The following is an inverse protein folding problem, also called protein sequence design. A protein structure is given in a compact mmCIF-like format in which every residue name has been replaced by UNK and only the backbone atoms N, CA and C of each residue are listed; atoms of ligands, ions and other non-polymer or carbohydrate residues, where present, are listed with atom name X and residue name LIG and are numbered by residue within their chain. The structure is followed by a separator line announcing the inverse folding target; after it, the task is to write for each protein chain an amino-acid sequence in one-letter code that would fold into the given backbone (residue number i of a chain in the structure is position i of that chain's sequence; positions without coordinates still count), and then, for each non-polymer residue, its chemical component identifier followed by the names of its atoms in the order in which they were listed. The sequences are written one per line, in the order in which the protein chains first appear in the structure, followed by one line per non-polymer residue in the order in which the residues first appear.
data_IF_465813408222
#
_entry.id   IF_465813408222
#
_cell.length_a   1.000
_cell.length_b   1.000
_cell.length_c   1.000
_cell.angle_alpha   90.00
_cell.angle_beta   90.00
_cell.angle_gamma   90.00
#
_symmetry.space_group_name_H-M   'P 1'
#
loop_
_entity.id
_entity.type
_entity.pdbx_description
1 polymer ?
#
# COMPACT_ATOMS: atom_id res chain seq x y z
N UNK A 1 73.70 53.41 41.01
CA UNK A 1 72.74 53.24 39.62
C UNK A 1 72.71 51.87 38.77
N UNK A 2 70.94 51.16 39.25
CA UNK A 2 70.85 49.79 38.71
C UNK A 2 69.58 50.23 37.80
N UNK A 3 69.94 50.32 36.22
CA UNK A 3 68.09 50.02 35.53
C UNK A 3 67.99 49.03 35.54
N UNK A 4 66.67 48.92 35.67
CA UNK A 4 65.82 47.78 35.96
C UNK A 4 64.85 47.47 34.76
N UNK A 5 64.75 46.68 33.60
CA UNK A 5 64.04 46.84 32.18
C UNK A 5 62.92 46.13 33.04
N UNK A 6 61.78 46.11 32.37
CA UNK A 6 60.78 45.76 32.33
C UNK A 6 60.40 45.22 31.06
N UNK A 7 60.10 43.76 30.89
CA UNK A 7 60.18 42.64 30.21
C UNK A 7 58.60 43.13 29.82
N UNK A 8 57.83 43.65 28.62
CA UNK A 8 56.53 43.67 27.91
C UNK A 8 55.82 42.41 27.52
N UNK A 9 54.61 41.48 27.97
CA UNK A 9 54.08 40.39 27.65
C UNK A 9 53.65 40.60 26.50
N UNK A 10 53.70 40.16 25.71
CA UNK A 10 52.65 40.09 24.24
C UNK A 10 51.76 39.21 24.62
N UNK A 11 50.56 39.18 24.58
CA UNK A 11 49.31 38.66 24.67
C UNK A 11 48.47 37.93 23.36
N UNK A 12 49.05 37.36 22.99
CA UNK A 12 48.88 36.73 21.25
C UNK A 12 47.09 36.63 21.54
N UNK A 13 46.67 37.74 20.95
CA UNK A 13 44.48 37.19 20.93
C UNK A 13 45.06 36.04 20.08
N UNK A 14 44.82 35.15 19.60
CA UNK A 14 44.22 33.94 18.51
C UNK A 14 42.93 34.22 18.12
N UNK A 15 43.14 35.10 17.04
CA UNK A 15 42.11 35.36 16.59
C UNK A 15 40.69 33.71 15.51
N UNK A 16 39.81 33.50 16.26
CA UNK A 16 39.39 32.22 15.39
C UNK A 16 38.72 32.71 14.28
N UNK A 17 38.99 32.64 13.21
CA UNK A 17 37.95 33.08 11.90
C UNK A 17 36.66 32.46 12.32
N UNK A 18 35.95 33.85 12.15
CA UNK A 18 34.42 33.60 12.04
C UNK A 18 34.43 32.84 10.86
N UNK A 19 35.37 32.55 9.93
CA UNK A 19 34.54 31.51 8.53
C UNK A 19 34.64 30.39 8.79
N UNK A 20 35.30 29.58 10.14
CA UNK A 20 35.01 28.20 10.47
C UNK A 20 33.58 27.97 10.84
N UNK A 21 32.82 28.76 11.80
CA UNK A 21 31.32 28.57 12.20
C UNK A 21 30.23 28.82 10.93
N UNK A 22 30.62 29.68 10.13
CA UNK A 22 29.46 29.44 9.01
C UNK A 22 29.31 28.45 8.37
N UNK A 23 30.79 27.43 7.76
CA UNK A 23 30.34 26.40 7.49
C UNK A 23 29.74 24.74 7.82
N UNK A 24 29.96 25.05 9.40
CA UNK A 24 29.59 24.53 10.01
C UNK A 24 27.58 24.51 10.27
N UNK A 25 27.26 25.33 10.40
CA UNK A 25 25.85 25.72 10.46
C UNK A 25 25.07 25.16 8.87
N UNK A 26 26.16 25.54 7.85
CA UNK A 26 25.69 25.03 6.35
C UNK A 26 25.15 23.51 6.16
N UNK A 27 26.30 22.76 7.18
CA UNK A 27 25.54 21.29 6.77
C UNK A 27 24.70 20.44 7.40
N UNK A 28 24.25 20.94 8.23
CA UNK A 28 23.02 20.69 9.37
C UNK A 28 21.50 21.14 8.57
N UNK A 29 21.26 21.26 7.02
CA UNK A 29 20.29 22.10 6.88
C UNK A 29 19.87 20.59 6.01
N UNK A 30 20.69 19.57 5.41
CA UNK A 30 20.60 18.48 4.40
C UNK A 30 19.47 17.44 4.33
N UNK A 31 19.61 17.15 5.52
CA UNK A 31 18.49 16.08 5.98
C UNK A 31 16.87 16.05 6.51
N UNK A 32 16.07 16.90 6.00
CA UNK A 32 15.28 17.09 6.28
C UNK A 32 14.20 15.78 5.14
N UNK A 33 14.44 15.07 5.07
CA UNK A 33 13.43 13.86 4.44
C UNK A 33 11.99 14.08 4.59
N UNK A 34 11.51 14.79 3.45
CA UNK A 34 9.89 14.99 3.80
C UNK A 34 9.67 13.63 4.02
N UNK A 35 9.46 13.09 4.55
CA UNK A 35 8.92 11.73 4.28
C UNK A 35 7.53 11.63 4.36
N UNK A 36 6.98 11.68 2.18
CA UNK A 36 6.42 11.51 2.08
C UNK A 36 5.08 10.44 2.47
N UNK A 37 3.90 10.26 3.21
CA UNK A 37 3.54 9.42 4.19
C UNK A 37 1.93 9.22 3.43
N UNK A 38 1.66 7.59 3.24
CA UNK A 38 0.89 7.24 2.39
C UNK A 38 -0.40 7.64 3.81
N UNK A 39 -1.54 7.52 3.71
CA UNK A 39 -2.79 7.92 4.44
C UNK A 39 -2.42 9.60 4.77
N UNK A 40 -3.16 10.26 4.52
CA UNK A 40 -3.11 11.93 5.54
C UNK A 40 -3.03 11.28 6.56
N UNK A 41 -2.24 12.14 7.38
CA UNK A 41 -1.78 11.69 8.69
C UNK A 41 -2.02 10.83 9.03
N UNK A 42 -2.17 9.74 8.90
CA UNK A 42 -1.80 8.58 9.36
C UNK A 42 -0.56 8.17 10.53
N UNK A 43 -0.35 7.37 10.69
CA UNK A 43 0.68 6.75 11.75
C UNK A 43 1.29 5.38 10.68
N UNK A 44 2.28 5.22 10.70
CA UNK A 44 2.86 4.18 10.70
C UNK A 44 1.78 2.74 10.97
N UNK A 45 1.95 1.62 10.06
CA UNK A 45 0.98 0.82 9.75
C UNK A 45 1.11 -0.02 11.04
N UNK A 46 -0.03 -0.80 11.72
CA UNK A 46 0.46 -2.05 12.81
C UNK A 46 0.25 -3.33 12.45
N UNK A 47 -0.53 -4.00 13.26
CA UNK A 47 -1.16 -5.52 12.75
C UNK A 47 -1.88 -5.33 11.73
N UNK A 48 -2.53 -4.50 10.82
CA UNK A 48 -3.13 -3.77 9.94
C UNK A 48 -2.48 -4.19 8.35
N UNK A 49 -1.16 -3.93 8.57
CA UNK A 49 -0.05 -3.72 7.38
C UNK A 49 0.54 -5.21 7.04
N UNK A 50 -0.15 -6.08 7.60
CA UNK A 50 0.11 -7.88 7.36
C UNK A 50 -1.16 -8.15 6.61
N UNK A 51 -2.11 -7.22 6.73
CA UNK A 51 -3.36 -7.43 5.46
C UNK A 51 -2.78 -6.56 4.19
N UNK A 52 -1.86 -5.71 4.34
CA UNK A 52 -1.76 -4.62 2.63
C UNK A 52 -0.80 -4.66 1.85
N UNK A 53 -0.78 -4.68 0.66
CA UNK A 53 -0.18 -4.77 -0.21
C UNK A 53 -0.25 -3.60 -1.23
N UNK A 54 0.82 -3.38 -1.99
CA UNK A 54 1.22 -2.27 -3.19
C UNK A 54 0.97 -2.71 -4.23
N UNK A 55 -0.07 -2.48 -4.73
CA UNK A 55 -0.25 -2.46 -6.43
C UNK A 55 -0.09 -1.34 -7.37
N UNK A 56 0.42 -1.73 -8.37
CA UNK A 56 1.48 -1.09 -9.08
C UNK A 56 0.91 -1.55 -10.76
N UNK A 57 0.71 -0.46 -11.57
CA UNK A 57 0.41 -0.36 -13.12
C UNK A 57 1.23 0.51 -14.13
N UNK A 58 0.92 0.70 -14.85
CA UNK A 58 1.53 1.64 -15.72
C UNK A 58 1.25 2.69 -15.49
N UNK A 59 1.69 3.45 -14.59
CA UNK A 59 1.38 4.99 -13.98
C UNK A 59 0.45 5.12 -12.98
N UNK A 60 0.12 3.90 -12.54
CA UNK A 60 -0.70 3.87 -11.01
C UNK A 60 -0.25 3.15 -9.97
N UNK A 61 -0.34 3.99 -8.80
CA UNK A 61 -0.42 3.59 -7.95
C UNK A 61 -1.59 3.37 -7.03
N UNK A 62 -2.15 2.38 -6.28
CA UNK A 62 -2.98 1.60 -5.45
C UNK A 62 -2.21 0.64 -4.57
N UNK A 63 -3.80 0.64 -3.78
CA UNK A 63 -3.28 -0.76 -2.52
C UNK A 63 -4.52 -1.65 -2.68
N UNK A 64 -3.96 -2.89 -2.33
CA UNK A 64 -4.84 -3.96 -2.35
C UNK A 64 -4.27 -4.56 -1.27
N UNK A 65 -5.91 -5.11 -0.94
CA UNK A 65 -6.53 -5.80 0.47
C UNK A 65 -6.25 -7.58 0.32
N UNK A 66 -5.30 -7.99 1.30
CA UNK A 66 -4.96 -9.47 1.13
C UNK A 66 -6.34 -10.47 1.63
N UNK A 67 -7.03 -11.17 0.45
CA UNK A 67 -8.12 -12.30 0.76
C UNK A 67 -7.92 -13.31 1.24
N UNK A 68 -6.40 -13.74 0.79
CA UNK A 68 -6.37 -15.05 0.28
C UNK A 68 -4.58 -15.11 -0.08
N UNK A 69 -4.03 -16.62 0.22
CA UNK A 69 -2.43 -16.35 -0.06
C UNK A 69 -2.11 -15.87 -1.70
N UNK A 70 -3.05 -15.94 -2.80
CA UNK A 70 -2.83 -15.64 -4.11
C UNK A 70 -4.06 -14.86 -4.45
N UNK A 71 -5.06 -13.83 -3.36
CA UNK A 71 -6.01 -13.66 -4.13
C UNK A 71 -6.00 -12.36 -2.90
N UNK A 72 -6.67 -10.99 -3.38
CA UNK A 72 -6.45 -10.02 -3.32
C UNK A 72 -7.75 -9.22 -3.71
N UNK A 73 -8.02 -7.82 -2.98
CA UNK A 73 -9.53 -7.35 -3.12
C UNK A 73 -8.77 -5.40 -3.56
N UNK A 74 -8.91 -4.84 -4.47
CA UNK A 74 -9.00 -3.29 -4.99
C UNK A 74 -9.95 -3.11 -5.55
N UNK A 75 -9.96 -1.67 -5.86
CA UNK A 75 -11.14 -0.70 -6.15
C UNK A 75 -11.11 -0.80 -7.41
N UNK A 76 -12.12 -0.85 -8.96
CA UNK A 76 -11.85 -0.73 -9.83
C UNK A 76 -10.88 -0.28 -10.81
N UNK A 77 -11.32 0.80 -10.64
CA UNK A 77 -10.20 1.97 -11.29
C UNK A 77 -9.05 1.84 -11.27
N UNK A 78 -8.16 0.90 -10.24
CA UNK A 78 -6.88 0.63 -9.27
C UNK A 78 -6.55 -0.61 -10.87
N UNK A 79 -7.44 -1.21 -11.59
CA UNK A 79 -7.28 -2.71 -12.96
C UNK A 79 -7.72 -1.57 -13.87
N UNK A 80 -8.49 -0.61 -14.24
CA UNK A 80 -9.37 -0.01 -15.50
C UNK A 80 -7.76 0.18 -16.74
N UNK A 81 -8.15 -0.24 -17.79
CA UNK A 81 -7.11 -0.19 -18.85
C UNK A 81 -6.08 -1.53 -19.27
N UNK A 82 -5.61 -1.22 -20.43
CA UNK A 82 -4.60 -2.23 -20.43
C UNK A 82 -3.20 -2.05 -19.93
N UNK A 83 -2.85 -3.23 -19.44
CA UNK A 83 -1.78 -3.35 -18.55
C UNK A 83 -0.78 -4.22 -18.05
N UNK A 84 0.36 -4.60 -17.86
CA UNK A 84 0.48 -5.50 -16.38
C UNK A 84 0.64 -4.96 -15.27
N UNK A 85 -0.49 -5.46 -14.34
CA UNK A 85 -0.23 -5.35 -13.12
C UNK A 85 0.41 -5.70 -11.97
N UNK A 86 1.39 -5.33 -11.01
CA UNK A 86 2.13 -6.01 -10.11
C UNK A 86 1.79 -5.53 -8.80
N UNK A 87 1.81 -6.66 -7.79
CA UNK A 87 1.74 -6.58 -6.33
C UNK A 87 3.16 -6.30 -6.00
N UNK A 88 3.62 -5.34 -5.00
CA UNK A 88 5.02 -5.25 -4.13
C UNK A 88 4.58 -5.39 -2.90
N UNK A 89 5.19 -6.89 -2.45
CA UNK A 89 5.12 -7.59 -1.40
C UNK A 89 6.35 -7.89 -0.54
N UNK A 90 6.88 -7.73 0.58
CA UNK A 90 7.93 -7.55 1.17
C UNK A 90 9.43 -7.70 0.26
N UNK A 91 9.43 -6.24 -0.54
CA UNK A 91 10.19 -6.01 -1.66
C UNK A 91 10.43 -7.28 -2.49
N UNK A 92 9.59 -7.82 -2.92
CA UNK A 92 9.42 -8.45 -4.26
C UNK A 92 8.14 -7.94 -5.38
N UNK A 93 8.21 -8.33 -6.46
CA UNK A 93 7.05 -8.06 -7.01
C UNK A 93 6.64 -9.43 -7.55
N UNK A 94 5.38 -9.29 -7.44
CA UNK A 94 4.22 -10.28 -8.27
C UNK A 94 3.50 -10.10 -9.02
N UNK A 95 3.21 -10.96 -10.39
CA UNK A 95 2.24 -10.41 -10.94
C UNK A 95 1.39 -11.00 -11.05
N UNK A 96 -0.20 -9.85 -11.54
CA UNK A 96 -1.05 -10.06 -11.18
C UNK A 96 -1.54 -11.08 -12.67
N UNK A 97 -2.22 -12.46 -12.20
CA UNK A 97 -2.13 -13.59 -13.25
C UNK A 97 -3.71 -13.02 -13.71
N UNK A 98 -4.75 -12.84 -13.11
CA UNK A 98 -6.47 -12.45 -14.18
C UNK A 98 -7.10 -11.12 -12.86
N UNK A 99 -7.55 -10.94 -13.42
CA UNK A 99 -8.72 -9.99 -12.19
C UNK A 99 -9.93 -10.61 -12.49
N UNK A 100 -11.59 -9.77 -11.91
CA UNK A 100 -12.26 -9.67 -11.66
C UNK A 100 -13.27 -8.66 -11.23
N UNK A 101 -14.41 -7.82 -11.98
CA UNK A 101 -14.90 -7.57 -11.03
C UNK A 101 -16.62 -7.56 -10.27
N UNK A 102 -16.36 -7.11 -9.23
CA UNK A 102 -17.65 -7.71 -8.38
C UNK A 102 -18.08 -6.20 -7.72
N UNK A 103 -19.11 -5.49 -8.64
CA UNK A 103 -20.00 -4.38 -8.46
C UNK A 103 -18.53 -3.15 -8.26
N UNK A 104 -18.14 -2.33 -7.10
CA UNK A 104 -17.03 -1.52 -7.23
C UNK A 104 -15.44 -2.22 -7.29
N UNK A 105 -15.36 -3.05 -6.78
CA UNK A 105 -14.28 -4.17 -6.22
C UNK A 105 -14.03 -4.99 -7.47
N UNK A 106 -12.35 -4.99 -7.44
CA UNK A 106 -12.01 -5.73 -8.42
C UNK A 106 -11.22 -7.18 -7.48
N UNK A 107 -11.31 -8.22 -7.85
CA UNK A 107 -10.45 -9.39 -6.85
C UNK A 107 -9.51 -9.62 -8.10
N UNK A 108 -8.57 -9.78 -7.70
CA UNK A 108 -7.12 -10.14 -8.10
C UNK A 108 -6.71 -11.78 -8.09
N UNK A 109 -6.40 -11.99 -9.07
CA UNK A 109 -5.25 -13.15 -8.44
C UNK A 109 -4.03 -13.27 -8.96
N UNK A 110 -2.75 -13.78 -7.76
CA UNK A 110 -1.16 -13.25 -8.39
C UNK A 110 -0.51 -14.66 -9.39
N UNK A 111 -0.08 -14.58 -9.79
CA UNK A 111 0.50 -15.69 -10.41
C UNK A 111 1.39 -16.70 -9.43
N UNK A 112 2.28 -16.13 -8.24
CA UNK A 112 2.21 -16.87 -6.94
C UNK A 112 1.91 -16.43 -5.85
N UNK A 113 2.19 -17.29 -4.70
CA UNK A 113 2.03 -17.08 -3.55
C UNK A 113 2.29 -15.79 -3.00
N UNK A 114 1.64 -14.49 -2.29
CA UNK A 114 2.57 -14.03 -1.18
C UNK A 114 3.57 -14.92 -0.18
N UNK A 115 4.53 -13.53 0.15
CA UNK A 115 5.15 -14.05 0.82
C UNK A 115 4.76 -14.70 2.51
N UNK A 116 5.02 -15.33 3.52
CA UNK A 116 4.35 -16.05 4.58
C UNK A 116 4.15 -14.90 5.76
N UNK A 117 4.57 -13.83 5.85
CA UNK A 117 3.96 -12.54 6.63
C UNK A 117 2.97 -11.90 6.11
N UNK A 118 2.10 -12.25 5.06
CA UNK A 118 0.99 -11.41 4.53
C UNK A 118 -0.16 -12.89 5.11
N UNK A 119 -0.89 -12.00 5.82
CA UNK A 119 -2.21 -12.90 5.82
C UNK A 119 -3.41 -12.67 5.49
N UNK A 120 -3.84 -13.51 5.21
CA UNK A 120 -5.71 -12.82 4.78
C UNK A 120 -6.12 -12.28 5.91
N UNK A 121 -7.06 -11.28 5.76
CA UNK A 121 -8.11 -10.75 6.60
C UNK A 121 -9.46 -11.27 6.34
N UNK A 122 -10.15 -11.54 7.54
CA UNK A 122 -11.35 -12.10 6.92
C UNK A 122 -12.55 -11.23 6.76
N UNK A 123 -13.61 -11.47 6.11
CA UNK A 123 -14.41 -10.71 5.65
C UNK A 123 -15.84 -10.65 6.83
N UNK A 124 -16.22 -9.51 7.00
CA UNK A 124 -17.59 -9.13 7.93
C UNK A 124 -18.31 -8.00 7.91
N UNK A 125 -19.58 -8.18 8.52
CA UNK A 125 -20.78 -6.49 8.54
C UNK A 125 -20.06 -5.51 8.96
N UNK A 126 -20.35 -4.04 8.23
CA UNK A 126 -20.15 -3.08 9.05
C UNK A 126 -21.14 -2.86 9.58
N UNK A 127 -21.82 -3.58 10.33
CA UNK A 127 -22.95 -2.95 11.37
C UNK A 127 -22.22 -2.94 12.74
N UNK A 128 -22.61 -1.96 13.19
CA UNK A 128 -22.59 -0.97 14.34
C UNK A 128 -21.90 -0.28 14.33
N UNK A 129 -21.99 0.84 15.50
CA UNK A 129 -21.20 2.50 15.72
C UNK A 129 -20.08 1.82 16.02
N UNK A 130 -18.65 2.46 15.68
CA UNK A 130 -17.29 2.04 16.16
C UNK A 130 -16.71 2.92 14.79
N UNK A 131 -14.99 2.48 15.38
CA UNK A 131 -13.71 2.92 14.79
C UNK A 131 -13.53 2.30 13.51
N UNK A 132 -13.38 2.64 12.71
CA UNK A 132 -12.91 1.72 11.37
C UNK A 132 -11.06 2.38 11.32
N UNK A 133 -10.75 1.13 10.71
CA UNK A 133 -8.66 1.36 10.15
C UNK A 133 -8.73 1.21 8.67
N UNK A 134 -8.56 2.25 8.55
CA UNK A 134 -7.77 2.19 7.12
C UNK A 134 -6.49 2.08 7.10
N UNK A 135 -6.18 1.26 5.65
CA UNK A 135 -4.85 1.29 5.71
C UNK A 135 -3.81 1.50 4.33
N UNK A 136 -2.64 2.35 4.14
CA UNK A 136 -2.51 1.97 2.20
C UNK A 136 -0.82 2.68 1.96
N UNK A 137 -0.91 2.57 1.05
CA UNK A 137 0.26 3.28 0.34
C UNK A 137 0.21 4.72 -0.60
N UNK A 138 -0.93 5.05 -0.34
CA UNK A 138 -1.29 6.38 -0.92
C UNK A 138 0.08 7.49 -0.99
N UNK A 139 -0.27 8.94 -0.77
CA UNK A 139 0.32 10.37 -0.44
C UNK A 139 -0.23 10.74 0.61
N UNK A 140 0.72 11.63 1.39
CA UNK A 140 0.22 12.12 2.20
C UNK A 140 -0.35 13.55 2.29
N UNK A 141 0.26 14.27 1.09
CA UNK A 141 -0.28 15.17 0.15
C UNK A 141 -0.46 15.19 -0.87
N UNK A 142 -1.93 15.85 -1.33
CA UNK A 142 -2.46 15.99 -2.88
C UNK A 142 -1.19 16.49 -3.92
N UNK A 143 -0.31 17.30 -3.50
CA UNK A 143 0.89 17.73 -4.40
C UNK A 143 1.74 16.44 -4.31
N UNK A 144 2.09 15.57 -3.65
CA UNK A 144 2.99 14.95 -3.75
C UNK A 144 2.81 14.10 -5.17
N UNK A 145 3.73 14.01 -6.06
CA UNK A 145 3.41 12.96 -6.86
C UNK A 145 3.80 11.65 -6.56
N UNK A 146 3.12 11.02 -7.05
CA UNK A 146 2.92 9.33 -6.25
C UNK A 146 3.95 8.61 -6.16
N UNK A 147 5.23 9.24 -5.17
CA UNK A 147 5.91 8.45 -4.29
C UNK A 147 5.33 8.00 -3.40
N UNK A 148 5.29 6.52 -3.42
CA UNK A 148 5.00 5.73 -2.16
C UNK A 148 5.64 5.71 -1.01
N UNK A 149 5.66 6.12 0.22
CA UNK A 149 5.87 6.55 1.90
C UNK A 149 5.67 4.69 1.86
N UNK A 150 6.04 4.45 3.09
CA UNK A 150 5.80 3.82 3.53
C UNK A 150 4.13 3.15 3.73
N UNK A 151 4.27 1.93 4.35
CA UNK A 151 2.56 1.86 4.85
C UNK A 151 1.90 2.61 5.68
N UNK A 152 1.10 2.37 5.87
CA UNK A 152 0.22 3.68 7.10
C UNK A 152 -1.19 3.26 7.65
N UNK A 153 -1.46 3.93 8.35
CA UNK A 153 -2.99 3.50 9.08
C UNK A 153 -3.59 4.52 9.80
N UNK A 154 -4.89 4.74 9.46
CA UNK A 154 -5.49 5.67 10.67
C UNK A 154 -7.23 5.05 10.68
N UNK A 155 -7.68 5.36 11.97
CA UNK A 155 -8.91 5.64 12.80
C UNK A 155 -9.63 6.39 12.43
N UNK A 156 -10.69 6.04 11.72
CA UNK A 156 -12.10 6.91 11.18
C UNK A 156 -13.19 6.63 11.70
N UNK A 157 -14.17 7.40 11.50
CA UNK A 157 -15.35 6.96 12.50
C UNK A 157 -16.52 7.48 11.16
N UNK A 158 -17.69 6.61 11.12
CA UNK A 158 -18.62 6.86 10.17
C UNK A 158 -19.62 8.12 10.33
N UNK A 159 -19.70 8.96 9.21
CA UNK A 159 -20.05 10.17 9.10
C UNK A 159 -21.38 9.73 7.99
N UNK A 160 -22.59 9.36 8.36
CA UNK A 160 -23.68 8.77 7.83
C UNK A 160 -24.29 10.12 7.36
N UNK A 161 -23.96 11.15 7.15
CA UNK A 161 -24.78 12.38 6.36
C UNK A 161 -24.28 12.62 5.27
N UNK A 162 -22.53 11.93 4.80
CA UNK A 162 -22.00 12.02 3.58
C UNK A 162 -21.75 10.91 3.28
N UNK A 163 -22.64 9.60 3.59
CA UNK A 163 -22.13 8.33 3.73
C UNK A 163 -20.27 7.80 3.06
N UNK A 164 -19.56 8.23 4.42
CA UNK A 164 -18.31 8.47 4.01
C UNK A 164 -17.50 8.14 5.74
N UNK A 165 -16.35 8.06 5.54
CA UNK A 165 -15.56 7.86 7.18
C UNK A 165 -14.75 9.12 7.30
N UNK A 166 -14.58 9.55 8.63
CA UNK A 166 -14.17 11.39 8.49
C UNK A 166 -13.06 10.58 9.81
N UNK A 167 -12.35 11.68 10.37
CA UNK A 167 -11.60 11.71 11.01
C UNK A 167 -12.45 12.23 12.80
N UNK A 168 -12.24 11.41 13.67
CA UNK A 168 -12.61 11.93 14.69
C UNK A 168 -12.21 13.03 15.60
N UNK A 169 -11.17 13.53 15.19
CA UNK A 169 -10.67 14.42 15.77
C UNK A 169 -10.50 15.73 15.17
N UNK A 170 -11.19 15.61 13.77
CA UNK A 170 -11.43 16.86 13.39
C UNK A 170 -10.96 18.18 13.64
N UNK A 171 -9.41 18.63 13.70
CA UNK A 171 -8.81 19.07 14.36
C UNK A 171 -7.95 20.57 12.98
N UNK A 172 -8.81 21.36 12.40
CA UNK A 172 -8.26 21.85 11.33
C UNK A 172 -8.83 21.89 10.13
N UNK A 173 -8.06 22.38 9.36
CA UNK A 173 -8.70 22.34 8.03
C UNK A 173 -8.61 21.01 7.12
N UNK A 174 -7.36 19.86 7.62
CA UNK A 174 -6.86 18.69 6.78
C UNK A 174 -7.34 17.79 8.62
N UNK A 175 -8.03 16.74 8.09
CA UNK A 175 -7.65 15.42 8.74
C UNK A 175 -7.51 14.51 8.53
N UNK A 176 -7.39 13.37 9.25
CA UNK A 176 -6.64 11.79 8.43
C UNK A 176 -7.82 11.76 7.41
N UNK A 177 -7.24 10.81 6.64
CA UNK A 177 -8.17 10.46 5.74
C UNK A 177 -7.30 9.64 4.83
N UNK A 178 -8.49 9.09 3.47
CA UNK A 178 -7.31 7.98 2.31
C UNK A 178 -7.08 9.34 1.65
N UNK A 179 -6.14 9.52 0.33
CA UNK A 179 -5.15 10.11 -0.36
C UNK A 179 -5.18 9.14 -1.40
N UNK A 180 -4.56 9.86 -2.46
CA UNK A 180 -4.12 9.64 -4.12
C UNK A 180 -3.15 7.74 -3.62
N UNK A 181 -3.82 7.02 -4.47
CA UNK A 181 -3.26 5.45 -3.86
C UNK A 181 -3.16 4.99 -2.60
N UNK A 182 -4.70 5.01 -1.98
CA UNK A 182 -4.97 4.74 -0.67
C UNK A 182 -5.75 3.92 -1.49
N UNK A 183 -6.41 3.61 -2.45
CA UNK A 183 -7.40 3.43 -2.84
C UNK A 183 -7.13 1.80 -3.45
N UNK A 184 -8.54 0.73 -2.66
CA UNK A 184 -7.97 -0.64 -2.88
C UNK A 184 -7.86 -0.80 -1.39
N UNK A 185 -7.18 -0.43 -1.07
CA UNK A 185 -7.10 -0.37 0.96
C UNK A 185 -8.08 -0.76 1.51
N UNK A 186 -7.75 -1.72 3.17
CA UNK A 186 -9.11 -2.15 3.55
C UNK A 186 -9.52 -0.55 4.45
N UNK A 187 -11.02 -1.22 4.64
CA UNK A 187 -11.78 -0.36 5.30
C UNK A 187 -11.84 -1.83 6.92
N UNK A 188 -11.38 -2.03 7.59
CA UNK A 188 -11.44 -2.79 8.59
C UNK A 188 -11.74 -2.33 10.27
N UNK A 189 -12.35 -3.21 10.82
CA UNK A 189 -12.66 -3.15 12.12
C UNK A 189 -12.23 -3.92 13.19
N UNK A 190 -11.45 -3.49 14.34
CA UNK A 190 -10.79 -4.42 15.40
C UNK A 190 -12.32 -5.30 16.05
N UNK A 191 -12.22 -6.15 16.13
CA UNK A 191 -13.18 -7.09 17.08
C UNK A 191 -12.42 -7.22 18.47
N UNK A 192 -11.47 -6.89 18.78
CA UNK A 192 -10.80 -7.60 20.19
C UNK A 192 -9.51 -8.14 20.27
N UNK A 193 -9.38 -8.78 18.92
CA UNK A 193 -8.20 -9.89 18.35
C UNK A 193 -7.83 -10.09 17.50
N UNK A 194 -8.70 -9.33 16.47
CA UNK A 194 -7.95 -9.45 14.80
C UNK A 194 -8.72 -8.30 13.78
N UNK A 195 -8.14 -7.99 13.23
CA UNK A 195 -8.94 -7.15 12.00
C UNK A 195 -10.21 -7.86 10.68
N UNK A 196 -11.58 -7.28 10.84
CA UNK A 196 -12.45 -7.76 10.06
C UNK A 196 -12.90 -6.90 8.90
N UNK A 197 -12.23 -7.22 7.77
CA UNK A 197 -12.74 -6.45 6.25
C UNK A 197 -14.14 -5.62 6.17
N UNK A 198 -14.44 -4.99 6.19
CA UNK A 198 -16.32 -4.81 5.60
C UNK A 198 -15.81 -3.86 4.60
N UNK A 199 -14.79 -3.25 4.02
CA UNK A 199 -15.21 -2.56 3.20
C UNK A 199 -13.40 -2.28 2.02
N UNK A 200 -13.60 -2.00 1.01
CA UNK A 200 -12.46 -1.76 0.68
C UNK A 200 -12.70 0.39 -0.22
N UNK A 201 -11.72 0.91 0.31
CA UNK A 201 -11.32 1.83 -0.24
C UNK A 201 -11.76 2.53 -1.73
N UNK A 202 -12.53 3.72 -1.80
CA UNK A 202 -12.89 3.95 -2.96
C UNK A 202 -12.38 5.24 -3.54
N UNK A 203 -12.61 6.69 -3.16
CA UNK A 203 -11.80 7.72 -2.99
C UNK A 203 -12.47 8.10 -2.13
N UNK A 204 -11.88 9.69 -2.48
CA UNK A 204 -11.90 10.87 -1.21
C UNK A 204 -12.43 12.01 -1.44
N UNK A 205 -13.13 12.71 -1.32
CA UNK A 205 -13.21 14.20 -1.16
C UNK A 205 -13.90 14.98 -0.02
N UNK A 206 -13.73 16.48 -0.77
CA UNK A 206 -14.01 17.11 0.37
C UNK A 206 -15.58 17.51 0.36
N UNK A 207 -16.15 18.63 1.93
CA UNK A 207 -17.61 18.95 1.92
C UNK A 207 -18.82 18.98 0.89
N UNK A 208 -17.45 19.57 -0.11
CA UNK A 208 -18.52 20.00 -1.88
C UNK A 208 -18.26 19.14 -2.65
N UNK A 209 -18.14 17.51 -2.47
CA UNK A 209 -18.14 16.46 -3.18
C UNK A 209 -16.82 16.43 -4.34
N UNK A 210 -15.99 17.49 -4.31
CA UNK A 210 -14.89 17.88 -4.93
C UNK A 210 -13.83 16.65 -4.75
N UNK A 211 -12.76 16.17 -4.93
CA UNK A 211 -11.64 14.82 -4.64
C UNK A 211 -10.66 15.86 -4.47
N UNK A 212 -10.23 15.53 -2.28
CA UNK A 212 -9.63 16.44 -1.59
C UNK A 212 -8.95 15.25 -0.56
N UNK A 213 -8.22 15.06 -0.41
CA UNK A 213 -7.15 14.53 0.72
C UNK A 213 -7.63 15.25 1.89
N UNK A 214 -7.39 14.58 3.33
CA UNK A 214 -7.77 15.36 4.55
C UNK A 214 -9.18 15.52 5.13
N UNK A 215 -10.02 14.99 4.21
CA UNK A 215 -11.68 15.34 4.61
C UNK A 215 -12.29 13.92 4.46
N UNK A 216 -13.10 13.45 3.37
CA UNK A 216 -14.16 12.58 3.67
C UNK A 216 -13.51 11.36 3.12
N UNK A 217 -13.40 9.86 3.32
CA UNK A 217 -12.99 8.82 2.65
C UNK A 217 -14.30 7.67 2.53
N UNK A 218 -14.57 7.69 1.36
CA UNK A 218 -15.29 6.69 0.66
C UNK A 218 -14.89 5.08 0.71
N UNK A 219 -15.72 4.40 0.95
CA UNK A 219 -15.75 3.09 0.63
C UNK A 219 -16.31 1.95 0.55
N UNK A 220 -16.26 0.91 -0.34
CA UNK A 220 -17.51 -0.10 -0.88
C UNK A 220 -17.73 -0.92 -0.17
N UNK A 221 -18.78 -1.13 0.39
CA UNK A 221 -19.11 -2.57 1.68
C UNK A 221 -19.04 -3.84 0.63
N UNK A 222 -18.15 -4.42 1.44
CA UNK A 222 -17.64 -6.07 1.24
C UNK A 222 -18.86 -7.21 1.73
N UNK A 223 -19.44 -6.51 2.37
CA UNK A 223 -20.66 -7.11 3.12
C UNK A 223 -21.64 -7.92 2.82
N UNK A 224 -21.93 -9.42 2.43
CA UNK A 224 -22.94 -9.68 2.03
C UNK A 224 -22.20 -10.42 0.07
N UNK A 225 -21.48 -10.31 -0.05
CA UNK A 225 -20.30 -11.18 -1.35
C UNK A 225 -19.94 -12.35 -0.74
N UNK A 226 -20.97 -13.60 -0.50
CA UNK A 226 -20.07 -14.86 -0.11
C UNK A 226 -19.32 -15.34 -1.70
N UNK A 227 -18.72 -14.86 -2.27
CA UNK A 227 -17.45 -14.74 -3.51
C UNK A 227 -16.35 -14.58 -2.78
N UNK A 228 -15.97 -13.91 -1.43
CA UNK A 228 -14.72 -13.83 -1.02
C UNK A 228 -14.80 -14.51 0.13
N UNK A 229 -15.37 -15.84 0.06
CA UNK A 229 -14.58 -16.88 1.38
C UNK A 229 -13.20 -17.61 0.86
N UNK A 230 -12.30 -17.00 1.92
CA UNK A 230 -10.88 -17.85 1.16
C UNK A 230 -11.26 -19.43 0.97
N UNK A 231 -10.57 -19.39 -0.11
CA UNK A 231 -10.22 -20.89 -0.32
C UNK A 231 -9.81 -21.50 0.95
N UNK A 232 -10.04 -23.06 1.26
CA UNK A 232 -9.74 -23.77 2.61
C UNK A 232 -8.06 -24.26 1.67
N UNK A 233 -7.36 -23.78 2.69
CA UNK A 233 -6.10 -24.14 2.90
C UNK A 233 -5.94 -25.98 2.46
N UNK A 234 -5.79 -26.59 1.40
CA UNK A 234 -5.12 -27.85 1.42
C UNK A 234 -6.35 -28.78 0.22
N UNK A 235 -5.63 -28.21 -0.67
CA UNK A 235 -6.18 -29.53 -1.80
C UNK A 235 -5.37 -29.42 -2.74
N UNK A 236 -3.93 -30.29 -2.28
CA UNK A 236 -2.89 -30.39 -3.50
C UNK A 236 -3.93 -31.09 -4.41
N UNK A 237 -4.27 -30.83 -5.70
CA UNK A 237 -4.96 -31.61 -7.17
C UNK A 237 -3.37 -31.82 -7.01
N UNK A 238 -3.05 -33.32 -7.32
CA UNK A 238 -1.70 -33.69 -8.07
C UNK A 238 -2.98 -33.53 -9.23
N UNK A 239 -1.85 -32.97 -10.61
CA UNK A 239 -1.99 -32.52 -12.05
C UNK A 239 -1.79 -33.65 -12.34
N UNK A 240 -2.67 -35.15 -12.70
CA UNK A 240 -2.44 -36.14 -13.32
C UNK A 240 -1.81 -35.59 -14.60
N UNK A 241 -0.61 -36.19 -14.45
CA UNK A 241 0.37 -36.28 -15.83
C UNK A 241 -0.54 -36.54 -17.17
N UNK A 242 -0.87 -36.21 -18.33
CA UNK A 242 -1.31 -36.36 -19.73
C UNK A 242 -0.63 -37.95 -20.25
N UNK A 243 -1.37 -38.53 -19.99
CA UNK A 243 -1.34 -40.14 -20.70
C UNK A 243 -0.47 -40.06 -21.98
N UNK A 244 0.79 -40.35 -22.46
CA UNK A 244 1.10 -40.32 -23.81
C UNK A 244 0.18 -40.85 -24.29
N UNK A 245 -0.69 -41.26 -25.28
CA UNK A 245 -1.18 -42.04 -26.55
C UNK A 245 -0.17 -42.82 -27.29
N UNK A 246 0.51 -43.70 -27.15
CA UNK A 246 1.41 -44.10 -27.87
C UNK A 246 0.55 -44.71 -29.41
N UNK A 247 1.52 -44.12 -30.60
CA UNK A 247 0.72 -44.17 -31.81
C UNK A 247 1.53 -45.51 -32.48
N UNK A 248 0.74 -46.10 -32.22
CA UNK A 248 1.31 -47.79 -33.41
C UNK A 248 1.43 -47.30 -34.40
N UNK A 249 2.83 -47.00 -35.15
CA UNK A 249 2.65 -47.09 -36.44
C UNK A 249 2.80 -48.51 -37.10
N UNK A 250 1.95 -48.72 -37.63
CA UNK A 250 2.16 -49.56 -39.16
C UNK A 250 2.98 -49.45 -40.14
N UNK A 251 4.01 -49.59 -40.28
CA UNK A 251 5.19 -49.61 -41.34
C UNK A 251 4.35 -50.11 -42.55
N UNK A 252 4.26 -49.22 -43.51
CA UNK A 252 3.90 -50.34 -45.04
C UNK A 252 5.45 -49.73 -45.99
N UNK A 253 6.10 -50.95 -46.00
CA UNK A 253 7.39 -50.98 -46.77
C UNK A 253 6.92 -50.75 -48.52
N UNK A 254 7.21 -49.40 -48.89
CA UNK A 254 6.97 -49.16 -50.32
C UNK A 254 8.52 -49.48 -50.97
N UNK A 255 8.74 -50.74 -52.01
CA UNK A 255 9.63 -51.22 -52.47
C UNK A 255 9.54 -49.83 -53.99
N UNK A 256 11.43 -48.53 -54.04
CA UNK A 256 11.75 -48.82 -55.24
C UNK A 256 12.87 -48.96 -55.53
N UNK A 257 12.78 -49.34 -56.87
CA UNK A 257 14.11 -50.52 -57.42
C UNK A 257 14.37 -49.17 -57.94
N UNK A 258 16.50 -49.05 -57.95
CA UNK A 258 17.03 -49.07 -59.19
C UNK A 258 16.54 -48.25 -60.67
N UNK A 259 16.85 -46.97 -60.81
CA UNK A 259 17.70 -46.67 -62.06
C UNK A 259 18.91 -45.54 -61.99
#
# INVERSE_FOLDING_TARGET
MRHTRLAAATRGRRQVSALSLVLAASAAFIFASSDAHAVMRGSNAGGIGRHVVKLVGHNLLCTATVIGRQQLLTANHCVEGSGPFFVVAGGRQIAVASHSASGQTTQLTLASPLPAQYIPIATGSASGEGSYTIAGYGTAQESARMHSAGLREARLVSDPRHNALVDPRRRGPISASACMGDSGGPVARFDGKRYVLVGIVERVSNYAGIGACGFLTHYSSVSGSSTYAAAPEGTTRQVSEPRQHRIAGKGKRSKWAAR
#
